data_IF_106309918464
#
_entry.id   IF_106309918464
#
_cell.length_a   1.000
_cell.length_b   1.000
_cell.length_c   1.000
_cell.angle_alpha   90.00
_cell.angle_beta   90.00
_cell.angle_gamma   90.00
#
_symmetry.space_group_name_H-M   'P 1'
#
loop_
_entity.id
_entity.type
_entity.pdbx_description
1 polymer ?
#
# COMPACT_ATOMS: atom_id res chain seq x y z
N UNK A 1 -0.61 -34.15 -2.65
CA UNK A 1 -1.68 -33.75 -2.11
C UNK A 1 -1.28 -33.59 -0.36
N UNK A 2 -0.72 -32.47 -0.01
CA UNK A 2 -0.53 -32.22 1.29
C UNK A 2 -1.74 -31.44 1.65
N UNK A 3 -2.24 -31.60 2.66
CA UNK A 3 -3.90 -31.47 3.36
C UNK A 3 -3.07 -29.83 3.93
N UNK A 4 -3.53 -28.77 2.73
CA UNK A 4 -3.65 -27.76 3.91
C UNK A 4 -4.68 -27.61 4.97
N UNK A 5 -3.49 -27.80 6.33
CA UNK A 5 -4.35 -27.35 7.64
C UNK A 5 -4.54 -26.03 7.53
N UNK A 6 -6.18 -25.63 7.40
CA UNK A 6 -6.24 -24.20 7.95
C UNK A 6 -5.31 -23.82 9.35
N UNK A 7 -5.02 -22.66 9.45
CA UNK A 7 -3.77 -22.38 10.25
C UNK A 7 -5.33 -21.73 11.24
N UNK A 8 -4.77 -22.01 12.04
CA UNK A 8 -6.15 -21.51 13.31
C UNK A 8 -5.88 -19.78 13.29
N UNK A 9 -7.17 -19.22 13.38
CA UNK A 9 -7.74 -18.07 13.86
C UNK A 9 -6.91 -16.91 14.13
N UNK A 10 -6.10 -17.47 15.35
CA UNK A 10 -5.02 -16.82 16.28
C UNK A 10 -3.60 -16.86 15.21
N UNK A 11 -3.69 -17.62 14.63
CA UNK A 11 -2.07 -17.87 13.59
C UNK A 11 -2.67 -17.44 12.78
N UNK A 12 -3.62 -16.97 12.22
CA UNK A 12 -4.07 -15.98 10.69
C UNK A 12 -3.90 -14.51 11.43
N UNK A 13 -4.21 -14.54 12.22
CA UNK A 13 -4.21 -12.65 12.53
C UNK A 13 -2.50 -12.55 13.27
N UNK A 14 -2.02 -13.58 13.64
CA UNK A 14 -0.63 -13.24 13.65
C UNK A 14 0.17 -12.92 12.11
N UNK A 15 -0.41 -13.74 11.87
CA UNK A 15 0.47 -13.69 9.95
C UNK A 15 0.38 -12.50 9.37
N UNK A 16 -1.36 -11.85 9.99
CA UNK A 16 -1.64 -10.42 9.53
C UNK A 16 -0.82 -9.19 10.02
N UNK A 17 0.28 -9.57 10.93
CA UNK A 17 0.35 -8.49 11.88
C UNK A 17 -0.65 -7.63 12.97
N UNK A 18 -1.65 -8.01 13.01
CA UNK A 18 -2.52 -7.99 13.82
C UNK A 18 -2.50 -7.30 15.12
N UNK A 19 -2.16 -6.27 15.13
CA UNK A 19 -2.10 -5.15 16.85
C UNK A 19 -2.85 -5.72 18.10
N UNK A 20 -2.31 -6.19 18.95
CA UNK A 20 -3.11 -6.90 20.41
C UNK A 20 -4.88 -5.85 20.55
N UNK A 21 -4.92 -4.43 20.40
CA UNK A 21 -6.17 -4.01 20.48
C UNK A 21 -7.10 -4.11 19.25
N UNK A 22 -7.04 -4.92 18.17
CA UNK A 22 -7.71 -4.96 16.99
C UNK A 22 -7.95 -6.39 16.72
N UNK A 23 -7.09 -7.40 17.43
CA UNK A 23 -7.36 -8.68 17.54
C UNK A 23 -8.96 -9.08 17.87
N UNK A 24 -9.68 -7.89 19.03
CA UNK A 24 -10.80 -8.61 19.31
C UNK A 24 -12.13 -8.59 18.01
N UNK A 25 -11.51 -6.99 17.74
CA UNK A 25 -12.48 -7.00 16.26
C UNK A 25 -12.47 -7.88 14.91
N UNK A 26 -11.09 -8.36 14.90
CA UNK A 26 -11.14 -9.43 13.90
C UNK A 26 -11.88 -10.60 14.43
N UNK A 27 -11.89 -10.95 15.74
CA UNK A 27 -12.12 -12.66 15.76
C UNK A 27 -14.04 -12.28 15.89
N UNK A 28 -13.84 -10.96 16.07
CA UNK A 28 -16.21 -10.98 16.23
C UNK A 28 -16.69 -11.02 14.94
N UNK A 29 -15.68 -10.49 13.74
CA UNK A 29 -16.11 -10.76 12.25
C UNK A 29 -16.00 -12.30 11.81
N UNK A 30 -14.89 -12.86 12.48
CA UNK A 30 -14.52 -13.94 12.37
C UNK A 30 -15.83 -15.03 12.88
N UNK A 31 -16.59 -14.47 13.87
CA UNK A 31 -17.63 -15.52 14.57
C UNK A 31 -18.84 -15.90 13.78
N UNK A 32 -19.03 -17.35 13.43
CA UNK A 32 -19.98 -18.00 12.86
C UNK A 32 -19.63 -18.05 11.46
N UNK A 33 -20.57 -18.22 10.77
CA UNK A 33 -20.73 -17.71 9.17
C UNK A 33 -20.54 -16.80 8.43
N UNK A 34 -19.80 -16.60 7.19
CA UNK A 34 -19.70 -15.88 6.58
C UNK A 34 -20.80 -14.65 6.39
N UNK A 35 -20.79 -13.41 6.56
CA UNK A 35 -21.73 -12.81 6.41
C UNK A 35 -21.91 -12.64 5.05
N UNK A 36 -23.74 -12.65 3.78
CA UNK A 36 -23.64 -12.74 2.57
C UNK A 36 -23.19 -11.37 2.43
N UNK A 37 -22.83 -10.55 2.41
CA UNK A 37 -22.47 -9.06 1.90
C UNK A 37 -20.64 -9.92 2.21
N UNK A 38 -19.83 -9.92 3.20
CA UNK A 38 -18.69 -10.22 3.16
C UNK A 38 -18.26 -12.04 2.33
N UNK A 39 -19.38 -12.63 1.94
CA UNK A 39 -19.27 -13.32 0.68
C UNK A 39 -19.07 -13.10 -0.46
N UNK A 40 -19.78 -11.74 -1.03
CA UNK A 40 -19.65 -10.78 -2.21
C UNK A 40 -18.49 -10.69 -2.23
N UNK A 41 -17.72 -9.77 -1.56
CA UNK A 41 -16.24 -9.35 -1.00
C UNK A 41 -15.49 -10.64 -1.35
N UNK A 42 -15.70 -11.81 -0.57
CA UNK A 42 -14.94 -12.38 -1.19
C UNK A 42 -14.70 -12.97 -2.67
N UNK A 43 -15.82 -13.54 -2.86
CA UNK A 43 -15.99 -13.96 -4.05
C UNK A 43 -15.81 -12.97 -5.22
N UNK A 44 -15.03 -11.28 -5.41
CA UNK A 44 -14.87 -10.59 -6.02
C UNK A 44 -13.22 -10.35 -6.03
N UNK A 45 -12.47 -10.80 -4.52
CA UNK A 45 -11.15 -11.08 -4.82
C UNK A 45 -10.70 -12.07 -5.30
N UNK A 46 -11.35 -13.38 -5.20
CA UNK A 46 -11.07 -14.99 -6.19
C UNK A 46 -10.91 -14.11 -7.89
N UNK A 47 -11.72 -13.15 -7.78
CA UNK A 47 -12.13 -13.03 -9.43
C UNK A 47 -10.56 -11.99 -9.99
N UNK A 48 -9.86 -11.22 -9.07
CA UNK A 48 -9.14 -10.74 -8.98
C UNK A 48 -7.97 -10.84 -9.12
N UNK A 49 -7.34 -12.11 -8.46
CA UNK A 49 -6.54 -12.63 -8.06
C UNK A 49 -5.77 -12.82 -9.47
N UNK A 50 -4.59 -12.75 -9.38
CA UNK A 50 -3.41 -12.67 -10.22
C UNK A 50 -3.93 -11.69 -11.53
N UNK A 51 -5.27 -11.37 -11.60
CA UNK A 51 -5.44 -10.06 -12.81
C UNK A 51 -4.77 -8.87 -12.52
N UNK A 52 -4.88 -8.11 -14.07
CA UNK A 52 -4.08 -7.09 -14.12
C UNK A 52 -5.30 -5.69 -13.82
N UNK A 53 -6.39 -6.16 -13.66
CA UNK A 53 -7.65 -5.13 -13.73
C UNK A 53 -7.28 -4.81 -12.02
N UNK A 54 -7.07 -3.26 -12.27
CA UNK A 54 -7.38 -2.69 -10.52
C UNK A 54 -8.59 -2.12 -10.17
N UNK A 55 -9.64 -1.95 -11.05
CA UNK A 55 -10.73 -1.65 -10.48
C UNK A 55 -11.50 -2.24 -9.56
N UNK A 56 -11.90 -1.32 -8.68
CA UNK A 56 -12.90 -1.94 -7.70
C UNK A 56 -14.50 -0.99 -7.45
N UNK A 57 -15.20 -1.83 -8.19
CA UNK A 57 -16.68 -1.49 -8.02
C UNK A 57 -17.22 -1.38 -6.97
N UNK A 58 -18.70 -0.64 -6.75
CA UNK A 58 -19.02 -0.56 -5.49
C UNK A 58 -20.09 -2.47 -5.58
N UNK A 59 -19.54 -2.84 -4.73
CA UNK A 59 -20.34 -4.39 -4.39
C UNK A 59 -21.38 -4.40 -4.08
N UNK A 60 -22.22 -4.81 -3.98
CA UNK A 60 -23.67 -4.74 -3.44
C UNK A 60 -24.82 -4.92 -3.90
N UNK A 61 -25.76 -4.68 -3.33
CA UNK A 61 -27.38 -4.28 -3.84
C UNK A 61 -28.08 -3.44 -2.85
N UNK A 62 -28.85 -2.59 -3.68
CA UNK A 62 -29.74 -1.78 -2.39
C UNK A 62 -30.28 -2.72 -1.45
N UNK A 63 -30.61 -3.98 -1.33
CA UNK A 63 -31.01 -4.70 -0.30
C UNK A 63 -29.57 -5.39 0.28
N UNK A 64 -28.91 -5.28 0.04
CA UNK A 64 -27.11 -6.14 0.62
C UNK A 64 -25.95 -4.90 0.16
N UNK A 65 -26.19 -4.16 0.72
CA UNK A 65 -24.88 -3.11 1.00
C UNK A 65 -23.79 -3.74 1.28
N UNK A 66 -22.39 -3.64 1.05
CA UNK A 66 -21.31 -4.15 1.43
C UNK A 66 -20.70 -2.71 2.40
N UNK A 67 -20.18 -2.95 3.58
CA UNK A 67 -19.74 -2.17 4.27
C UNK A 67 -18.30 -2.35 4.68
N UNK A 68 -17.57 -1.36 5.54
CA UNK A 68 -15.94 -1.72 5.81
C UNK A 68 -15.90 -2.77 6.39
N UNK A 69 -17.00 -3.27 7.59
CA UNK A 69 -17.09 -4.39 8.18
C UNK A 69 -17.14 -5.74 7.39
N UNK A 70 -17.34 -5.75 6.17
CA UNK A 70 -17.54 -6.71 5.31
C UNK A 70 -16.60 -7.01 4.28
N UNK A 71 -16.36 -5.90 4.09
CA UNK A 71 -14.76 -6.00 3.58
C UNK A 71 -13.54 -6.47 4.38
N UNK A 72 -13.32 -6.03 5.46
CA UNK A 72 -12.46 -6.95 6.51
C UNK A 72 -12.74 -8.10 7.06
N UNK A 73 -13.36 -8.64 6.87
CA UNK A 73 -15.01 -10.01 6.75
C UNK A 73 -13.59 -10.51 5.91
N UNK A 74 -14.57 -10.29 5.03
CA UNK A 74 -14.45 -10.72 3.24
C UNK A 74 -12.24 -11.20 3.25
N UNK A 75 -11.85 -10.11 3.21
CA UNK A 75 -10.43 -10.25 3.06
C UNK A 75 -9.88 -11.26 4.24
N UNK A 76 -10.31 -11.17 5.69
CA UNK A 76 -9.68 -12.04 6.63
C UNK A 76 -9.72 -13.20 6.35
N UNK A 77 -11.44 -14.04 5.92
CA UNK A 77 -11.74 -15.07 5.33
C UNK A 77 -10.71 -15.41 4.12
N UNK A 78 -10.74 -14.55 3.50
CA UNK A 78 -9.30 -14.69 1.88
C UNK A 78 -8.46 -15.02 2.18
N UNK A 79 -7.70 -14.91 3.23
CA UNK A 79 -6.31 -14.81 3.74
C UNK A 79 -5.66 -16.79 2.97
N UNK A 80 -6.36 -17.26 3.43
CA UNK A 80 -5.79 -19.02 3.17
C UNK A 80 -5.59 -18.95 1.40
N UNK A 81 -7.06 -18.30 0.89
CA UNK A 81 -6.85 -18.52 -0.60
C UNK A 81 -5.78 -17.99 -0.87
N UNK A 82 -5.28 -16.76 -0.54
CA UNK A 82 -3.93 -15.48 -1.46
C UNK A 82 -2.73 -16.68 -0.49
N UNK A 83 -3.00 -17.21 0.02
CA UNK A 83 -1.86 -18.06 0.88
C UNK A 83 -1.32 -19.34 -0.20
N UNK A 84 -2.69 -19.89 -0.27
CA UNK A 84 -2.37 -21.40 -1.54
C UNK A 84 -1.98 -20.56 -2.78
N UNK A 85 -2.97 -19.30 -3.45
CA UNK A 85 -2.24 -18.99 -4.40
C UNK A 85 -1.13 -18.39 -4.85
N UNK A 86 -0.07 -17.65 -3.44
CA UNK A 86 1.38 -17.37 -3.32
C UNK A 86 2.38 -19.12 -3.80
N UNK A 87 1.73 -20.18 -3.08
CA UNK A 87 2.90 -20.81 -2.74
C UNK A 87 2.65 -21.60 -4.48
N UNK A 88 1.58 -21.52 -5.40
CA UNK A 88 1.33 -22.15 -6.74
C UNK A 88 2.70 -21.54 -7.41
N UNK A 89 2.75 -20.12 -7.15
CA UNK A 89 3.09 -19.15 -7.42
C UNK A 89 5.13 -19.61 -6.86
N UNK A 90 5.19 -20.34 -6.09
CA UNK A 90 6.26 -20.58 -5.32
C UNK A 90 7.15 -18.79 -4.37
N UNK A 91 6.01 -17.92 -4.26
CA UNK A 91 6.39 -16.85 -3.47
C UNK A 91 6.93 -17.19 -2.30
N UNK A 92 7.72 -16.92 -1.61
CA UNK A 92 8.16 -17.49 -0.05
C UNK A 92 7.48 -16.79 0.86
N UNK A 93 7.05 -17.62 1.78
CA UNK A 93 6.13 -17.53 3.04
C UNK A 93 6.33 -16.30 3.41
N UNK A 94 8.16 -15.95 3.43
CA UNK A 94 8.13 -14.82 4.30
C UNK A 94 7.74 -13.15 3.23
N UNK A 95 7.63 -13.66 1.98
CA UNK A 95 7.31 -12.41 1.21
C UNK A 95 5.45 -11.90 1.25
N UNK A 96 4.84 -13.26 0.91
CA UNK A 96 3.88 -13.63 1.72
C UNK A 96 3.37 -12.96 3.21
N UNK A 97 4.34 -12.92 4.01
CA UNK A 97 3.81 -12.76 5.40
C UNK A 97 4.07 -10.70 5.31
N UNK A 98 5.40 -10.14 5.16
CA UNK A 98 5.94 -9.43 5.07
C UNK A 98 4.39 -8.48 4.16
N UNK A 99 4.11 -8.53 3.22
CA UNK A 99 3.00 -8.21 2.29
C UNK A 99 1.75 -8.00 3.00
N UNK A 100 1.44 -9.47 3.26
CA UNK A 100 -0.19 -9.17 4.25
C UNK A 100 0.19 -8.52 5.97
N UNK A 101 1.84 -8.41 6.11
CA UNK A 101 1.43 -7.29 7.44
C UNK A 101 0.48 -5.81 7.21
N UNK A 102 1.05 -5.41 5.87
CA UNK A 102 0.09 -4.22 5.91
C UNK A 102 -1.59 -4.43 6.36
N UNK A 103 -1.97 -5.19 6.15
CA UNK A 103 -3.60 -5.53 7.12
C UNK A 103 -3.36 -4.93 8.08
N UNK A 104 -2.50 -5.52 9.13
CA UNK A 104 -2.57 -5.08 10.31
C UNK A 104 -1.76 -3.81 10.92
N UNK A 105 -0.95 -3.22 10.15
CA UNK A 105 -0.92 -1.85 9.94
C UNK A 105 -1.96 -0.90 9.65
N UNK A 106 -2.76 -1.21 8.23
CA UNK A 106 -4.05 -0.55 8.62
C UNK A 106 -4.82 -0.27 9.13
N UNK A 107 -5.33 -1.44 9.86
CA UNK A 107 -5.93 -1.51 11.27
C UNK A 107 -5.49 -0.54 12.46
N UNK A 108 -4.28 -0.40 12.72
CA UNK A 108 -3.51 0.38 13.55
C UNK A 108 -3.60 2.23 13.15
N UNK A 109 -3.55 2.27 11.65
CA UNK A 109 -3.48 3.37 11.35
C UNK A 109 -4.93 3.84 11.43
N UNK A 110 -5.83 3.32 11.24
CA UNK A 110 -7.87 3.54 11.18
C UNK A 110 -7.51 4.01 12.61
N UNK A 111 -7.16 3.18 14.00
CA UNK A 111 -7.68 2.93 15.12
C UNK A 111 -6.49 4.98 15.73
N UNK A 112 -5.45 5.02 15.28
CA UNK A 112 -4.79 5.92 15.48
C UNK A 112 -5.49 7.41 14.79
N UNK A 113 -5.97 7.49 13.40
CA UNK A 113 -6.73 8.34 13.10
C UNK A 113 -8.61 8.77 13.53
N UNK A 114 -8.87 7.64 13.63
CA UNK A 114 -10.29 7.37 13.90
C UNK A 114 -10.88 7.20 15.13
N UNK A 115 -9.95 6.85 16.24
CA UNK A 115 -10.03 6.47 17.26
C UNK A 115 -11.07 4.79 17.54
N UNK A 116 -11.20 4.27 16.59
CA UNK A 116 -11.59 2.92 16.07
C UNK A 116 -11.68 1.88 15.65
N UNK A 117 -11.92 0.85 15.82
CA UNK A 117 -11.27 -0.45 14.93
C UNK A 117 -12.62 0.01 13.32
N UNK A 118 -11.24 -0.36 12.67
CA UNK A 118 -12.05 -0.21 11.19
C UNK A 118 -10.92 -0.12 10.44
N UNK A 119 -11.61 0.17 8.45
CA UNK A 119 -10.15 0.16 7.92
C UNK A 119 -10.29 0.97 7.37
N UNK A 120 -10.15 2.37 7.06
CA UNK A 120 -10.76 3.35 5.74
C UNK A 120 -10.09 2.84 4.10
N UNK A 121 -9.10 1.96 4.34
CA UNK A 121 -8.25 2.09 3.22
C UNK A 121 -8.12 0.57 2.81
N UNK A 122 -9.27 0.31 3.35
CA UNK A 122 -9.62 -1.03 2.18
C UNK A 122 -9.29 -1.43 1.06
N UNK A 123 -9.82 -0.09 0.17
CA UNK A 123 -10.07 -0.18 -0.77
C UNK A 123 -8.45 -0.39 -1.66
N UNK A 124 -7.27 0.05 -0.66
CA UNK A 124 -5.46 -0.22 -0.85
C UNK A 124 -5.13 -0.90 -1.06
N UNK A 125 -5.96 -1.93 0.44
CA UNK A 125 -5.53 -3.56 0.67
C UNK A 125 -5.58 -4.52 -0.27
N UNK A 126 -7.16 -3.96 -1.45
CA UNK A 126 -7.36 -4.71 -2.29
C UNK A 126 -6.54 -5.12 -3.82
N UNK A 127 -5.14 -4.30 -3.65
CA UNK A 127 -3.63 -4.31 -4.15
C UNK A 127 -3.00 -5.73 -3.52
N UNK A 128 -2.99 -5.77 -2.60
CA UNK A 128 -2.26 -7.14 -1.94
C UNK A 128 -3.07 -8.79 -2.55
N UNK A 129 -4.46 -8.33 -1.89
CA UNK A 129 -5.53 -9.61 -2.09
C UNK A 129 -5.50 -10.05 -3.43
N UNK A 130 -5.81 -9.06 -3.96
CA UNK A 130 -5.47 -9.60 -5.34
C UNK A 130 -4.19 -10.26 -6.18
N UNK A 131 -3.17 -9.99 -5.26
CA UNK A 131 -1.80 -11.00 -5.82
C UNK A 131 -1.17 -9.65 -6.69
N UNK A 132 -0.90 -8.55 -6.34
CA UNK A 132 -0.35 -7.58 -7.44
C UNK A 132 0.38 -6.60 -6.74
N UNK A 133 0.51 -6.37 -5.46
CA UNK A 133 1.59 -5.88 -4.75
C UNK A 133 1.99 -6.47 -3.36
N UNK A 134 3.56 -6.26 -3.45
CA UNK A 134 4.28 -7.63 -2.76
C UNK A 134 5.16 -6.05 -1.80
N UNK A 135 5.62 -6.85 -0.96
CA UNK A 135 6.69 -6.30 0.17
C UNK A 135 8.18 -6.87 -0.15
N UNK A 136 8.99 -6.49 -0.46
CA UNK A 136 10.07 -6.52 -0.98
C UNK A 136 11.73 -6.00 0.16
N UNK A 137 11.05 -5.96 1.41
CA UNK A 137 12.27 -5.39 2.18
C UNK A 137 11.39 -4.02 2.69
N UNK A 138 12.03 -2.89 2.76
CA UNK A 138 11.68 -1.73 3.10
C UNK A 138 10.84 -1.08 2.32
N UNK A 139 10.25 -1.64 0.72
CA UNK A 139 9.45 -0.85 0.21
C UNK A 139 8.28 -2.07 -0.10
N UNK A 140 6.84 -2.04 -0.89
CA UNK A 140 6.24 -2.67 -1.77
C UNK A 140 6.25 -2.17 -3.42
N UNK A 141 6.21 -2.83 -4.06
CA UNK A 141 5.78 -3.11 -5.38
C UNK A 141 4.67 -3.47 -5.89
N UNK A 142 3.89 -2.38 -6.74
CA UNK A 142 2.86 -3.02 -7.63
C UNK A 142 2.75 -3.44 -8.87
N UNK A 143 2.78 -4.65 -9.21
CA UNK A 143 3.03 -4.46 -10.41
C UNK A 143 1.57 -4.35 -11.32
N UNK A 144 1.72 -3.20 -12.51
CA UNK A 144 0.52 -2.64 -13.10
C UNK A 144 1.16 -1.98 -15.07
N UNK A 145 0.07 -1.51 -15.39
CA UNK A 145 0.40 -1.00 -16.63
C UNK A 145 0.10 0.12 -16.31
N UNK A 146 1.08 1.28 -16.92
CA UNK A 146 0.62 3.12 -16.45
C UNK A 146 -0.50 3.55 -16.91
N UNK A 147 -1.11 4.01 -16.58
CA UNK A 147 -2.63 4.83 -16.83
C UNK A 147 -1.90 6.20 -18.29
N UNK A 148 -0.97 6.56 -17.46
CA UNK A 148 -0.30 7.44 -18.68
C UNK A 148 1.70 6.88 -19.16
N UNK A 149 1.69 7.70 -20.34
CA UNK A 149 2.83 7.62 -20.63
C UNK A 149 4.37 7.61 -19.78
N UNK A 150 5.27 6.61 -19.52
CA UNK A 150 6.33 6.54 -18.98
C UNK A 150 7.90 6.62 -19.97
N UNK A 151 8.69 7.48 -19.80
CA UNK A 151 9.97 7.45 -21.00
C UNK A 151 10.78 5.80 -20.94
N UNK A 152 10.60 5.66 -22.11
CA UNK A 152 11.29 4.30 -21.97
C UNK A 152 10.42 2.91 -21.69
N UNK A 153 9.37 3.15 -21.59
CA UNK A 153 8.28 2.25 -20.90
C UNK A 153 6.96 2.28 -22.30
N UNK A 154 7.13 1.16 -23.04
CA UNK A 154 6.40 0.26 -24.41
C UNK A 154 4.70 1.26 -23.76
N UNK A 155 3.72 1.36 -24.92
CA UNK A 155 2.39 0.63 -24.61
C UNK A 155 1.78 -1.17 -24.30
N UNK A 156 1.65 -0.59 -23.25
CA UNK A 156 0.95 -1.72 -22.30
C UNK A 156 2.17 -2.61 -21.89
N UNK A 157 3.39 -2.29 -22.00
CA UNK A 157 4.19 -2.53 -20.97
C UNK A 157 3.82 -2.58 -19.23
N UNK A 158 4.50 -3.22 -18.81
CA UNK A 158 4.60 -3.65 -17.37
C UNK A 158 5.73 -2.66 -16.61
N UNK A 159 5.22 -2.34 -15.37
CA UNK A 159 5.95 -1.65 -14.04
C UNK A 159 5.87 -1.84 -13.05
N UNK A 160 6.50 -1.61 -12.08
CA UNK A 160 6.39 -1.72 -10.67
C UNK A 160 5.96 -0.39 -10.00
N UNK A 161 4.88 -0.02 -9.55
CA UNK A 161 4.77 0.95 -8.82
C UNK A 161 5.77 0.73 -7.44
N UNK A 162 6.15 1.96 -6.95
CA UNK A 162 7.01 1.82 -5.40
C UNK A 162 5.99 2.84 -4.51
N UNK A 163 6.02 1.99 -3.14
CA UNK A 163 4.73 2.34 -2.22
C UNK A 163 5.89 2.11 -1.06
N UNK A 164 5.62 3.38 -0.22
CA UNK A 164 6.73 3.11 0.88
C UNK A 164 5.97 2.63 2.65
N UNK A 165 5.56 1.21 2.76
CA UNK A 165 5.01 1.58 4.12
C UNK A 165 5.22 3.01 5.58
N UNK A 166 4.23 2.97 5.83
CA UNK A 166 4.62 3.79 7.27
C UNK A 166 5.44 3.35 8.24
N UNK A 167 5.74 2.45 8.53
CA UNK A 167 6.75 1.74 9.25
C UNK A 167 8.51 1.66 8.88
N UNK A 168 9.09 2.23 9.83
CA UNK A 168 10.59 2.32 9.20
C UNK A 168 10.99 4.05 8.12
N UNK A 169 12.41 4.20 8.56
CA UNK A 169 12.90 5.19 7.92
C UNK A 169 13.12 4.85 6.31
N UNK A 170 13.30 6.32 5.24
CA UNK A 170 13.90 5.67 4.11
C UNK A 170 15.75 5.58 4.18
N UNK A 171 16.04 4.87 4.84
CA UNK A 171 18.00 4.55 5.22
C UNK A 171 17.76 3.85 3.43
N UNK A 172 19.24 4.04 2.78
CA UNK A 172 19.67 4.19 2.07
C UNK A 172 20.04 2.80 1.37
N UNK A 173 20.60 1.90 2.75
CA UNK A 173 21.08 0.57 2.25
C UNK A 173 19.85 -0.31 2.10
N UNK A 174 18.71 -0.36 3.16
CA UNK A 174 17.52 -1.09 3.11
C UNK A 174 16.68 -0.50 2.05
N UNK A 175 16.59 1.17 1.55
CA UNK A 175 16.08 1.10 -0.05
C UNK A 175 16.73 0.46 -1.12
N UNK A 176 18.06 0.54 -1.38
CA UNK A 176 18.81 -0.16 -1.93
C UNK A 176 18.73 -1.76 -2.21
N UNK A 177 18.40 -2.18 -1.19
CA UNK A 177 18.40 -3.55 -1.33
C UNK A 177 17.03 -4.28 -1.59
N UNK A 178 15.98 -2.87 -1.29
CA UNK A 178 14.39 -3.76 -1.66
C UNK A 178 14.40 -3.20 -3.31
N UNK A 179 15.29 -2.25 -3.85
CA UNK A 179 14.91 -2.18 -5.46
C UNK A 179 16.10 -3.13 -6.25
N UNK A 180 16.88 -3.95 -5.46
CA UNK A 180 17.68 -4.81 -5.85
C UNK A 180 16.78 -5.74 -5.97
N UNK A 181 16.35 -6.36 -4.92
CA UNK A 181 15.71 -7.61 -4.81
C UNK A 181 13.99 -7.47 -6.12
N UNK A 182 13.45 -6.50 -6.70
CA UNK A 182 12.03 -6.17 -6.64
C UNK A 182 12.43 -6.86 -8.22
N UNK A 183 13.37 -6.44 -8.95
CA UNK A 183 12.95 -6.73 -10.65
C UNK A 183 13.76 -8.79 -11.09
N UNK A 184 14.45 -9.47 -9.71
CA UNK A 184 14.60 -10.60 -9.92
C UNK A 184 13.57 -11.50 -9.10
N UNK A 185 12.55 -10.71 -7.98
CA UNK A 185 11.66 -11.45 -7.66
C UNK A 185 10.17 -11.56 -8.74
N UNK A 186 9.98 -10.27 -9.59
CA UNK A 186 9.01 -10.58 -10.44
C UNK A 186 9.34 -11.32 -11.66
N UNK A 187 10.57 -11.10 -11.77
CA UNK A 187 10.73 -11.70 -13.39
C UNK A 187 11.02 -14.06 -13.02
N UNK A 188 11.08 -14.10 -11.85
CA UNK A 188 10.79 -15.52 -11.47
C UNK A 188 9.41 -15.79 -11.29
N UNK A 189 8.45 -14.90 -10.38
CA UNK A 189 7.37 -15.23 -10.05
C UNK A 189 6.21 -14.84 -10.64
N UNK A 190 6.32 -13.79 -12.21
CA UNK A 190 5.39 -13.58 -13.21
C UNK A 190 6.31 -12.76 -14.65
N UNK A 191 6.64 -13.73 -14.97
CA UNK A 191 7.60 -14.23 -16.31
C UNK A 191 6.78 -13.38 -17.32
N UNK A 192 5.44 -13.75 -17.59
CA UNK A 192 5.08 -12.65 -18.39
C UNK A 192 4.30 -11.88 -18.56
N UNK A 193 5.05 -11.24 -17.56
CA UNK A 193 4.97 -9.70 -17.20
C UNK A 193 6.55 -8.80 -17.24
N UNK A 194 7.03 -8.82 -17.75
CA UNK A 194 8.64 -8.62 -17.77
C UNK A 194 8.65 -7.06 -17.34
N UNK A 195 9.35 -6.43 -16.37
CA UNK A 195 9.42 -5.19 -15.82
C UNK A 195 10.58 -4.85 -15.87
N UNK A 196 10.98 -3.55 -16.04
CA UNK A 196 12.37 -3.47 -15.87
C UNK A 196 12.62 -1.59 -15.48
N UNK A 197 11.32 -0.92 -15.53
CA UNK A 197 11.03 0.36 -14.53
C UNK A 197 10.38 0.21 -13.37
N UNK A 198 10.23 1.03 -12.36
CA UNK A 198 9.88 1.24 -11.54
C UNK A 198 9.54 3.03 -11.76
N UNK A 199 8.19 3.36 -10.84
CA UNK A 199 7.49 4.43 -11.16
C UNK A 199 7.18 4.80 -9.38
N UNK A 200 7.08 6.03 -9.07
CA UNK A 200 6.50 6.67 -7.69
C UNK A 200 5.91 7.73 -8.05
N UNK A 201 4.40 8.13 -7.29
CA UNK A 201 3.53 8.98 -7.28
C UNK A 201 3.71 8.74 -6.05
N UNK A 202 4.29 10.56 -5.53
CA UNK A 202 4.25 10.81 -4.22
C UNK A 202 4.04 12.49 -3.73
N UNK A 203 4.20 12.89 -2.75
CA UNK A 203 4.28 14.08 -2.00
C UNK A 203 6.09 14.26 -2.20
N UNK A 204 6.44 13.48 -1.69
CA UNK A 204 8.04 13.03 -1.35
C UNK A 204 8.51 13.51 -2.59
N UNK A 205 7.92 13.20 -4.11
CA UNK A 205 8.96 13.89 -4.80
C UNK A 205 8.27 15.38 -5.63
N UNK A 206 7.25 16.15 -4.33
CA UNK A 206 7.13 17.55 -4.92
C UNK A 206 8.57 18.49 -5.11
N UNK A 207 8.33 18.70 -6.45
CA UNK A 207 9.62 20.04 -6.25
C UNK A 207 9.60 20.77 -5.15
N UNK A 208 9.03 21.33 -4.66
CA UNK A 208 9.06 22.30 -3.41
C UNK A 208 10.02 21.76 -2.58
N UNK A 209 9.53 20.45 -2.13
CA UNK A 209 10.22 19.63 -0.80
C UNK A 209 11.68 19.79 -1.26
N UNK A 210 11.80 19.02 -2.74
CA UNK A 210 13.25 18.79 -3.31
C UNK A 210 14.17 20.47 -3.53
N UNK A 211 13.59 21.32 -2.85
CA UNK A 211 13.94 22.44 -3.08
C UNK A 211 14.50 23.20 -1.41
N UNK A 212 13.75 22.68 -0.66
CA UNK A 212 13.85 23.08 0.52
C UNK A 212 13.85 21.84 1.49
N UNK A 213 14.01 20.53 1.29
CA UNK A 213 14.53 20.21 2.42
C UNK A 213 16.25 19.78 2.30
N UNK A 214 16.92 19.35 3.28
CA UNK A 214 18.25 18.64 3.96
C UNK A 214 18.38 17.81 2.59
N UNK A 215 19.45 18.21 1.55
CA UNK A 215 19.79 17.36 0.76
C UNK A 215 20.59 15.93 1.55
N UNK A 216 20.54 15.77 2.62
CA UNK A 216 21.56 14.49 3.23
C UNK A 216 20.48 13.87 3.98
N UNK A 217 18.84 14.69 4.15
CA UNK A 217 18.37 13.80 4.42
C UNK A 217 17.81 12.25 3.93
N UNK A 218 17.26 11.25 4.30
CA UNK A 218 16.90 9.99 3.62
C UNK A 218 16.04 10.08 2.86
N UNK A 219 14.74 11.37 2.85
CA UNK A 219 13.79 11.60 1.97
C UNK A 219 14.65 12.59 0.33
N UNK A 220 15.33 12.84 0.63
CA UNK A 220 15.75 13.84 -0.51
C UNK A 220 16.79 12.58 -1.23
N UNK A 221 17.47 12.19 -0.24
CA UNK A 221 18.15 10.59 -1.18
C UNK A 221 17.29 9.49 -1.93
N UNK A 222 15.92 9.49 -1.31
CA UNK A 222 15.28 8.23 -1.67
C UNK A 222 14.53 9.45 -3.11
N UNK A 223 14.21 10.46 -2.80
CA UNK A 223 13.50 11.20 -4.36
C UNK A 223 14.37 11.46 -5.33
N UNK A 224 15.95 11.61 -5.08
CA UNK A 224 16.76 12.07 -6.19
C UNK A 224 17.24 10.76 -7.37
N UNK A 225 16.78 9.09 -6.07
CA UNK A 225 16.61 7.94 -7.22
C UNK A 225 15.76 8.08 -8.39
N UNK A 226 14.68 9.17 -8.29
CA UNK A 226 13.65 8.79 -9.48
C UNK A 226 13.92 10.06 -10.61
N UNK A 227 13.52 9.44 -11.73
CA UNK A 227 13.65 10.83 -12.65
C UNK A 227 12.32 11.66 -13.10
N UNK A 228 12.05 12.67 -12.89
CA UNK A 228 10.56 13.48 -12.98
C UNK A 228 10.22 12.86 -14.37
N UNK A 229 8.52 12.79 -14.48
CA UNK A 229 8.33 13.01 -15.54
C UNK A 229 6.64 13.13 -15.01
N UNK A 230 6.14 13.48 -16.22
CA UNK A 230 4.44 14.17 -16.29
C UNK A 230 4.39 15.56 -15.39
N UNK A 231 3.80 16.05 -15.08
CA UNK A 231 3.07 17.41 -14.36
C UNK A 231 2.62 17.06 -13.30
N UNK A 232 3.36 17.32 -12.03
CA UNK A 232 2.85 17.78 -10.82
C UNK A 232 0.97 17.74 -10.68
N UNK A 233 0.41 16.96 -9.98
CA UNK A 233 -0.93 17.96 -9.23
C UNK A 233 -0.67 18.09 -7.66
N UNK A 234 -2.10 19.29 -7.64
CA UNK A 234 -1.82 19.28 -6.92
C UNK A 234 -3.39 18.24 -5.67
N UNK A 235 -2.03 17.66 -4.50
CA UNK A 235 -2.86 16.82 -3.85
C UNK A 235 -2.43 17.30 -2.36
N UNK A 236 -3.26 18.57 -1.71
CA UNK A 236 -2.31 19.51 -0.28
C UNK A 236 -2.95 18.34 0.56
N UNK A 237 -3.55 17.73 0.94
CA UNK A 237 -4.12 16.50 1.74
C UNK A 237 -3.15 15.42 2.11
N UNK A 238 -2.11 14.64 0.81
CA UNK A 238 -1.41 13.89 0.99
C UNK A 238 -0.10 14.21 2.11
N UNK A 239 0.18 15.22 2.11
CA UNK A 239 1.31 15.50 2.62
C UNK A 239 1.23 15.90 4.22
N UNK A 240 -0.43 16.31 4.59
CA UNK A 240 -0.90 16.77 5.83
C UNK A 240 -1.36 15.04 6.46
N UNK A 241 -1.33 14.83 5.85
CA UNK A 241 -1.57 12.70 5.88
C UNK A 241 -0.65 11.99 6.49
N UNK A 242 0.33 12.32 5.89
CA UNK A 242 1.21 11.18 5.45
C UNK A 242 2.49 11.98 6.79
N UNK A 243 2.75 12.94 7.38
CA UNK A 243 2.91 13.78 8.22
C UNK A 243 2.66 13.91 9.58
N UNK A 244 1.03 14.21 9.69
CA UNK A 244 0.31 14.26 11.08
C UNK A 244 -0.62 12.95 11.24
N UNK A 245 -0.67 11.98 10.35
CA UNK A 245 -1.97 11.21 10.43
C UNK A 245 -3.26 11.85 10.59
N UNK A 246 -3.71 12.54 10.08
CA UNK A 246 -5.27 13.82 9.89
C UNK A 246 -5.50 13.94 8.69
N UNK A 247 -7.06 13.52 8.21
CA UNK A 247 -7.58 13.89 6.91
C UNK A 247 -7.92 15.23 7.12
N UNK A 248 -8.18 15.88 8.07
CA UNK A 248 -8.93 17.26 8.31
C UNK A 248 -7.53 18.06 8.12
N UNK A 249 -7.83 18.87 7.08
CA UNK A 249 -7.28 20.46 6.63
C UNK A 249 -7.50 21.24 8.06
N UNK A 250 -8.83 21.17 8.78
CA UNK A 250 -8.80 22.41 9.41
C UNK A 250 -7.49 22.50 10.90
N UNK A 251 -8.20 23.33 10.83
CA UNK A 251 -6.96 23.68 12.57
C UNK A 251 -5.30 22.95 12.67
N UNK A 252 -4.91 23.67 11.63
CA UNK A 252 -3.55 23.25 10.92
C UNK A 252 -2.23 23.86 11.94
N UNK A 253 -2.73 24.92 12.39
CA UNK A 253 -2.10 25.61 13.31
C UNK A 253 -1.76 24.96 14.88
N UNK A 254 -2.79 24.12 15.36
CA UNK A 254 -2.87 23.31 16.62
C UNK A 254 -1.61 22.19 15.99
N UNK A 255 -1.44 21.75 14.39
CA UNK A 255 -0.51 20.32 14.47
C UNK A 255 1.16 20.65 15.25
N UNK A 256 1.91 19.46 15.35
CA UNK A 256 3.47 19.72 16.01
C UNK A 256 4.09 20.18 15.28
N UNK A 257 5.21 21.14 15.62
CA UNK A 257 6.20 21.22 14.74
C UNK A 257 7.63 20.92 15.07
N UNK A 258 7.45 19.73 15.91
CA UNK A 258 8.82 19.29 16.27
C UNK A 258 9.80 18.77 15.62
N UNK A 259 9.68 18.29 14.24
CA UNK A 259 10.97 17.81 13.40
C UNK A 259 10.88 18.60 12.11
N UNK A 260 11.85 18.59 11.42
CA UNK A 260 11.78 19.98 10.21
C UNK A 260 10.99 19.50 8.77
N UNK A 261 10.68 18.14 8.86
CA UNK A 261 9.73 18.23 8.13
C UNK A 261 8.24 18.41 8.54
N UNK A 262 7.98 17.99 9.78
CA UNK A 262 6.55 18.86 10.25
C UNK A 262 6.29 20.65 10.24
N UNK A 263 7.96 21.47 10.77
CA UNK A 263 8.04 22.58 9.84
C UNK A 263 7.50 22.81 8.50
N UNK A 264 8.47 22.35 7.63
CA UNK A 264 8.59 22.68 6.12
C UNK A 264 7.37 22.31 5.88
N UNK A 265 6.36 21.44 5.79
CA UNK A 265 4.52 21.23 5.31
C UNK A 265 3.89 22.21 6.24
N UNK A 266 4.14 22.40 6.90
CA UNK A 266 3.15 23.56 7.59
C UNK A 266 3.35 25.03 7.12
N UNK A 267 4.46 25.16 7.48
CA UNK A 267 5.44 26.68 6.96
C UNK A 267 5.11 27.32 5.56
N UNK A 268 5.09 25.87 4.59
CA UNK A 268 4.58 25.93 3.19
C UNK A 268 2.72 26.50 3.35
N UNK A 269 2.28 25.81 4.30
CA UNK A 269 0.91 26.28 3.94
C UNK A 269 0.79 27.78 4.37
N UNK A 270 1.00 27.65 5.79
CA UNK A 270 0.97 28.98 6.35
C UNK A 270 1.34 30.20 5.28
N UNK A 271 2.17 29.92 4.16
CA UNK A 271 2.62 30.83 3.39
C UNK A 271 1.66 31.05 1.87
N UNK A 272 0.62 30.05 1.93
CA UNK A 272 -0.41 30.07 1.00
C UNK A 272 -0.10 28.96 -0.11
N UNK A 273 1.26 28.43 -0.17
CA UNK A 273 1.53 27.54 -1.03
C UNK A 273 0.48 25.83 -1.25
N UNK A 274 0.62 25.33 -1.59
CA UNK A 274 -0.15 24.04 -2.02
C UNK A 274 1.02 22.97 -2.19
N UNK A 275 0.85 21.60 -1.84
CA UNK A 275 1.78 20.52 -1.57
C UNK A 275 1.07 19.79 -2.88
N UNK A 276 1.72 18.85 -3.67
CA UNK A 276 1.63 18.53 -5.27
C UNK A 276 2.29 16.78 -4.93
N UNK A 277 1.46 16.14 -5.77
CA UNK A 277 1.66 14.66 -5.72
C UNK A 277 2.69 14.97 -7.20
N UNK A 278 3.91 14.72 -7.06
CA UNK A 278 5.19 14.46 -8.32
C UNK A 278 5.28 12.93 -8.75
N UNK A 279 5.71 12.79 -10.01
CA UNK A 279 6.03 11.42 -10.29
C UNK A 279 6.95 11.34 -10.71
N UNK A 280 7.75 10.42 -10.62
CA UNK A 280 9.23 9.97 -11.10
C UNK A 280 9.14 8.47 -11.56
N UNK A 281 10.32 8.02 -12.32
CA UNK A 281 10.82 6.71 -12.72
C UNK A 281 12.17 6.58 -12.55
N UNK A 282 12.61 5.05 -12.73
CA UNK A 282 13.73 4.89 -12.46
C UNK A 282 13.85 3.40 -13.47
N UNK A 283 14.98 3.47 -13.67
CA UNK A 283 15.43 1.58 -14.31
C UNK A 283 16.21 0.81 -12.92
N UNK A 284 15.18 -0.34 -12.93
CA UNK A 284 15.45 -1.10 -12.13
C UNK A 284 16.97 -2.12 -11.88
N UNK A 285 17.74 -2.18 -10.96
CA UNK A 285 19.09 -2.74 -11.69
C UNK A 285 18.72 -3.94 -11.40
#
# INVERSE_FOLDING_TARGET
MIPHTALSTELSLDYLAVAEEDRDGCLRLLEGEISPAAAVVQAFLASRLGSADAAVPELGTPGLPVTENDWLEGMLRFVPALQAWHAELDIPDAVTRDTLADFGRNLAINRRVHGRFGMDTWKWLTHHFAGRLFALGRLQYLIHQPAAPIPGVADGGWILGVHIPEDGGLGTAPVAESLAAARPFFATHFPERPVRTANCESWLLDPYLAAHIDTWSNIARFAALFTPYGTPHNEPTDAVYFTFRTRSMENLSSLPRTTALQRLVLDRIDAGGAWQVGCGYLTLP
#
